data_IF_461228251279
#
_entry.id   IF_461228251279
#
_cell.length_a   1.000
_cell.length_b   1.000
_cell.length_c   1.000
_cell.angle_alpha   90.00
_cell.angle_beta   90.00
_cell.angle_gamma   90.00
#
_symmetry.space_group_name_H-M   'P 1'
#
loop_
_entity.id
_entity.type
_entity.pdbx_description
1 polymer ?
#
# COMPACT_ATOMS: atom_id res chain seq x y z
N UNK A 1 46.68 35.93 25.83
CA UNK A 1 45.77 34.21 25.88
C UNK A 1 44.25 34.75 25.67
N UNK A 2 44.05 33.98 24.55
CA UNK A 2 44.57 33.42 24.03
C UNK A 2 43.28 34.17 21.92
N UNK A 3 44.37 34.22 20.84
CA UNK A 3 44.40 33.08 19.57
C UNK A 3 42.73 33.86 19.25
N UNK A 4 43.00 34.89 18.24
CA UNK A 4 42.70 34.70 16.67
C UNK A 4 41.98 33.23 16.05
N UNK A 5 41.34 33.06 14.95
CA UNK A 5 41.68 33.17 13.55
C UNK A 5 40.10 34.01 12.71
N UNK A 6 39.92 34.54 12.35
CA UNK A 6 40.02 35.01 11.04
C UNK A 6 39.29 34.27 9.86
N UNK A 7 38.61 34.76 8.68
CA UNK A 7 38.21 34.51 7.19
C UNK A 7 37.33 33.27 6.46
N UNK A 8 37.28 33.24 5.77
CA UNK A 8 36.64 34.32 4.97
C UNK A 8 34.82 33.88 4.04
N UNK A 9 34.22 35.02 3.70
CA UNK A 9 33.58 35.46 2.43
C UNK A 9 32.98 34.40 1.13
N UNK A 10 32.24 34.50 0.44
CA UNK A 10 31.43 33.93 -0.29
C UNK A 10 31.07 32.82 -1.38
N UNK A 11 30.02 32.26 -1.94
CA UNK A 11 30.12 31.93 -3.27
C UNK A 11 28.43 30.60 -2.92
N UNK A 12 27.68 31.34 -3.74
CA UNK A 12 26.80 30.44 -4.32
C UNK A 12 25.84 31.46 -5.79
N UNK A 13 26.69 30.94 -7.03
CA UNK A 13 26.46 31.60 -8.41
C UNK A 13 25.29 30.61 -8.80
N UNK A 14 24.28 31.53 -9.67
CA UNK A 14 22.69 30.85 -10.34
C UNK A 14 23.13 29.44 -10.90
N UNK A 15 21.79 28.77 -10.65
CA UNK A 15 21.75 27.86 -12.30
C UNK A 15 20.74 28.17 -12.69
N UNK A 16 20.35 28.38 -13.75
CA UNK A 16 19.50 28.58 -14.73
C UNK A 16 19.40 27.68 -15.66
N UNK A 17 17.77 27.13 -16.15
CA UNK A 17 17.81 26.69 -17.04
C UNK A 17 17.96 24.89 -17.45
N UNK A 18 16.44 24.84 -17.50
CA UNK A 18 15.77 23.84 -18.46
C UNK A 18 14.56 23.59 -18.33
N UNK A 19 13.54 23.89 -19.09
CA UNK A 19 12.49 23.50 -19.58
C UNK A 19 12.36 23.17 -20.63
N UNK A 20 11.82 21.98 -21.14
CA UNK A 20 11.20 21.07 -22.61
C UNK A 20 9.85 20.56 -21.91
N UNK A 21 8.68 21.17 -22.39
CA UNK A 21 7.48 20.25 -22.53
C UNK A 21 7.31 19.62 -24.15
N UNK A 22 7.10 18.36 -24.03
CA UNK A 22 7.03 18.42 -25.19
C UNK A 22 5.64 17.51 -25.26
N UNK A 23 4.77 18.03 -26.16
CA UNK A 23 3.13 18.37 -26.59
C UNK A 23 3.32 17.05 -27.61
N UNK A 24 2.92 16.20 -27.61
CA UNK A 24 2.16 14.98 -28.07
C UNK A 24 0.86 14.66 -28.15
N UNK A 25 -0.12 15.26 -29.23
CA UNK A 25 -1.45 15.47 -28.95
C UNK A 25 -2.36 14.15 -29.56
N UNK A 26 -1.91 12.64 -29.84
CA UNK A 26 -2.66 11.99 -29.23
C UNK A 26 -2.87 10.44 -29.22
N UNK A 27 -3.23 10.38 -27.99
CA UNK A 27 -3.43 9.31 -26.96
C UNK A 27 -4.31 9.48 -26.17
N UNK A 28 -5.16 8.25 -25.46
CA UNK A 28 -6.15 8.36 -24.80
C UNK A 28 -5.81 8.81 -23.60
N UNK A 29 -5.92 9.95 -22.98
CA UNK A 29 -6.03 10.69 -21.55
C UNK A 29 -6.70 9.91 -20.68
N UNK A 30 -5.68 8.89 -19.92
CA UNK A 30 -6.28 8.28 -18.23
C UNK A 30 -5.27 9.49 -17.97
N UNK A 31 -6.92 9.49 -17.23
CA UNK A 31 -6.94 10.65 -16.09
C UNK A 31 -6.08 9.79 -14.58
N UNK A 32 -4.96 9.75 -14.55
CA UNK A 32 -4.01 9.80 -13.26
C UNK A 32 -4.39 11.03 -12.32
N UNK A 33 -5.80 10.88 -11.84
CA UNK A 33 -5.64 11.52 -10.66
C UNK A 33 -4.73 11.72 -9.74
N UNK A 34 -3.68 12.42 -9.94
CA UNK A 34 -2.63 12.83 -8.61
C UNK A 34 -3.53 13.22 -7.51
N UNK A 35 -3.58 12.83 -6.21
CA UNK A 35 -4.09 12.88 -4.96
C UNK A 35 -2.94 14.35 -5.01
N UNK A 36 -3.60 15.69 -4.80
CA UNK A 36 -2.36 17.03 -4.87
C UNK A 36 -2.58 16.96 -3.18
N UNK A 37 -1.40 16.64 -2.69
CA UNK A 37 -0.78 16.66 -1.20
C UNK A 37 -1.14 18.24 -0.71
N UNK A 38 -1.34 19.05 0.00
CA UNK A 38 -0.84 20.67 -0.01
C UNK A 38 0.32 20.87 0.78
N UNK A 39 0.74 21.08 -0.72
CA UNK A 39 2.18 21.92 -0.45
C UNK A 39 2.00 23.16 0.49
N UNK A 40 2.51 22.84 1.74
CA UNK A 40 2.60 24.16 2.90
C UNK A 40 3.78 25.00 2.00
N UNK A 41 3.06 26.18 1.63
CA UNK A 41 3.17 27.94 1.34
C UNK A 41 4.47 28.05 2.48
N UNK A 42 5.34 28.01 2.06
CA UNK A 42 6.41 28.99 3.25
C UNK A 42 7.21 29.86 3.10
N UNK A 43 6.89 31.57 2.77
CA UNK A 43 6.85 32.08 2.40
C UNK A 43 8.22 33.27 3.13
N UNK A 44 8.73 33.63 2.39
CA UNK A 44 10.42 33.80 2.13
C UNK A 44 10.58 35.24 3.37
N UNK A 45 9.64 35.20 4.59
CA UNK A 45 9.82 36.51 5.24
C UNK A 45 10.02 36.86 7.10
N UNK A 46 10.30 35.23 7.55
CA UNK A 46 10.14 35.27 9.18
C UNK A 46 11.87 35.07 9.49
N UNK A 47 12.91 35.35 9.05
CA UNK A 47 14.22 35.29 10.08
C UNK A 47 13.94 36.24 11.46
N UNK A 48 14.06 35.82 12.06
CA UNK A 48 14.39 36.24 13.62
C UNK A 48 13.76 35.87 15.14
N UNK A 49 12.66 35.21 14.40
CA UNK A 49 11.83 34.46 15.76
C UNK A 49 11.73 32.64 15.62
N UNK A 50 12.28 31.81 15.63
CA UNK A 50 11.91 30.51 16.52
C UNK A 50 13.72 29.58 16.02
N UNK A 51 14.85 30.06 16.59
CA UNK A 51 15.95 29.11 16.80
C UNK A 51 15.71 28.02 17.90
N UNK A 52 13.99 27.65 17.81
CA UNK A 52 13.68 27.04 19.18
C UNK A 52 12.50 26.01 18.78
N UNK A 53 12.06 25.71 17.22
CA UNK A 53 11.48 24.62 16.78
C UNK A 53 11.94 23.68 16.65
N UNK A 54 12.51 23.23 17.19
CA UNK A 54 12.34 21.42 17.36
C UNK A 54 13.00 21.28 15.90
N UNK A 55 13.80 19.94 15.24
CA UNK A 55 14.09 19.14 15.54
C UNK A 55 13.32 17.67 15.70
N UNK A 56 11.94 18.12 14.91
CA UNK A 56 11.12 17.44 14.95
C UNK A 56 11.17 16.63 13.37
N UNK A 57 11.29 15.54 13.53
CA UNK A 57 11.44 14.14 13.00
C UNK A 57 11.48 14.05 11.81
N UNK A 58 12.52 13.43 11.22
CA UNK A 58 13.23 12.92 10.38
C UNK A 58 13.47 10.90 10.56
N UNK A 59 12.88 11.21 12.25
CA UNK A 59 12.84 9.57 12.61
C UNK A 59 11.29 9.15 12.43
N UNK A 60 10.26 9.83 12.48
CA UNK A 60 8.68 9.02 12.55
C UNK A 60 8.58 8.90 10.97
N UNK A 61 8.81 9.47 9.98
CA UNK A 61 8.35 9.00 8.50
C UNK A 61 8.71 7.73 8.30
N UNK A 62 9.93 6.90 9.17
CA UNK A 62 10.29 5.61 8.36
C UNK A 62 9.72 4.45 10.05
N UNK A 63 8.70 4.90 10.63
CA UNK A 63 8.08 4.45 11.41
C UNK A 63 6.51 4.50 11.18
N UNK A 64 6.28 4.47 9.60
CA UNK A 64 5.18 4.12 9.21
C UNK A 64 5.40 2.90 8.42
N UNK A 65 4.59 1.65 8.75
CA UNK A 65 4.92 0.69 8.38
C UNK A 65 3.99 0.59 7.11
N UNK A 66 5.12 0.13 5.79
CA UNK A 66 4.54 0.27 4.96
C UNK A 66 3.50 -0.88 4.48
N UNK A 67 2.60 -0.50 2.98
CA UNK A 67 1.75 -2.14 3.49
C UNK A 67 1.96 -2.42 2.22
N UNK A 68 1.81 -3.73 2.46
CA UNK A 68 1.93 -5.03 1.48
C UNK A 68 1.22 -5.11 0.36
N UNK A 69 2.50 -5.64 -0.81
CA UNK A 69 1.64 -5.69 -1.82
C UNK A 69 0.73 -6.81 -2.02
N UNK A 70 -0.44 -6.58 -3.09
CA UNK A 70 -1.57 -7.74 -3.06
C UNK A 70 -2.42 -7.38 -4.66
N UNK A 71 -3.21 -8.77 -4.73
CA UNK A 71 -3.76 -8.37 -6.28
C UNK A 71 -4.70 -8.61 -6.15
N UNK A 72 -5.55 -7.66 -6.63
CA UNK A 72 -6.95 -7.82 -6.89
C UNK A 72 -7.17 -8.00 -8.32
N UNK A 73 -8.10 -8.27 -8.70
CA UNK A 73 -8.53 -8.52 -10.54
C UNK A 73 -9.99 -7.91 -10.78
N UNK A 74 -10.56 -8.01 -10.26
CA UNK A 74 -12.05 -7.89 -10.32
C UNK A 74 -12.19 -6.86 -9.13
N UNK A 75 -13.48 -5.89 -9.29
CA UNK A 75 -14.01 -5.67 -8.28
C UNK A 75 -14.72 -5.97 -7.41
N UNK A 76 -15.43 -7.21 -7.84
CA UNK A 76 -16.39 -8.10 -6.73
C UNK A 76 -15.56 -9.33 -6.30
N UNK A 77 -14.31 -9.07 -6.21
CA UNK A 77 -13.39 -10.24 -5.24
C UNK A 77 -13.84 -9.83 -4.33
N UNK A 78 -14.09 -11.60 -3.42
CA UNK A 78 -13.93 -11.14 -1.86
C UNK A 78 -12.90 -11.25 -1.60
N UNK A 79 -11.81 -11.71 -2.51
CA UNK A 79 -10.55 -11.72 -2.14
C UNK A 79 -9.35 -11.41 -2.19
N UNK A 80 -8.17 -11.18 -2.24
CA UNK A 80 -6.92 -10.29 -2.22
C UNK A 80 -5.94 -11.47 -2.34
N UNK A 81 -4.62 -11.41 -3.54
CA UNK A 81 -3.72 -12.30 -3.14
C UNK A 81 -1.95 -11.77 -2.91
N UNK A 82 -1.58 -12.18 -1.95
CA UNK A 82 -0.45 -11.21 -1.76
C UNK A 82 0.42 -11.58 -2.75
N UNK A 83 1.41 -10.76 -2.84
CA UNK A 83 2.55 -10.16 -3.98
C UNK A 83 4.21 -10.77 -3.07
N UNK A 84 3.96 -10.80 -1.82
CA UNK A 84 5.02 -11.06 -1.13
C UNK A 84 4.94 -11.71 0.55
N UNK A 85 5.55 -12.55 1.07
CA UNK A 85 5.06 -12.90 2.37
C UNK A 85 4.37 -11.61 3.48
N UNK A 86 3.45 -12.40 3.74
CA UNK A 86 2.91 -11.33 5.08
C UNK A 86 2.96 -12.27 6.46
N UNK A 87 3.21 -11.44 7.38
CA UNK A 87 3.56 -11.79 9.31
C UNK A 87 1.86 -11.28 9.68
N UNK A 88 1.88 -11.76 10.70
CA UNK A 88 0.46 -11.08 11.33
C UNK A 88 0.76 -9.62 11.89
N UNK A 89 -0.15 -9.06 11.71
CA UNK A 89 -0.59 -7.69 12.09
C UNK A 89 0.53 -6.80 11.04
N UNK A 90 0.80 -7.43 9.81
CA UNK A 90 1.08 -6.50 8.69
C UNK A 90 -0.33 -6.12 8.04
N UNK A 91 -0.69 -5.10 7.40
CA UNK A 91 -1.44 -4.15 6.85
C UNK A 91 -1.16 -4.62 5.22
N UNK A 92 -2.15 -4.74 4.59
CA UNK A 92 -2.87 -4.52 2.96
C UNK A 92 -3.39 -3.45 2.90
N UNK A 93 -3.26 -2.80 1.53
CA UNK A 93 -4.40 -1.43 1.08
C UNK A 93 -5.40 -2.51 0.35
N UNK A 94 -6.49 -2.47 0.11
CA UNK A 94 -7.62 -3.15 -1.00
C UNK A 94 -8.73 -2.34 -1.11
N UNK A 95 -8.54 -1.43 -2.55
CA UNK A 95 -10.16 -0.44 -2.74
C UNK A 95 -9.98 0.45 -1.32
N UNK A 96 -8.75 1.09 -1.14
CA UNK A 96 -8.47 2.22 -0.15
C UNK A 96 -8.93 1.83 1.24
N UNK A 97 -9.24 0.81 1.71
CA UNK A 97 -9.35 0.23 2.63
C UNK A 97 -7.93 -0.79 3.42
N UNK A 98 -8.01 -0.48 4.63
CA UNK A 98 -6.86 -1.00 5.20
C UNK A 98 -7.13 -2.00 5.87
N UNK A 99 -6.82 -3.17 5.98
CA UNK A 99 -6.62 -4.63 6.49
C UNK A 99 -5.60 -4.92 6.78
N UNK A 100 -5.72 -5.95 7.69
CA UNK A 100 -4.65 -6.33 8.75
C UNK A 100 -4.45 -7.94 8.59
N UNK A 101 -3.37 -8.31 8.91
CA UNK A 101 -3.19 -9.78 8.36
C UNK A 101 -3.61 -10.19 10.23
N UNK A 102 -4.63 -11.55 9.81
CA UNK A 102 -4.52 -11.69 11.02
C UNK A 102 -3.82 -12.88 11.93
N UNK A 103 -3.02 -13.43 10.75
CA UNK A 103 -2.35 -14.57 11.13
C UNK A 103 -0.84 -14.38 9.64
N UNK A 104 -0.06 -15.13 9.84
CA UNK A 104 1.03 -15.40 8.68
C UNK A 104 0.66 -16.11 7.54
N UNK A 105 1.21 -15.38 6.38
CA UNK A 105 0.71 -16.03 5.27
C UNK A 105 1.54 -16.02 3.86
N UNK A 106 2.32 -16.71 3.37
CA UNK A 106 2.47 -17.03 2.48
C UNK A 106 2.89 -16.25 0.87
N UNK A 107 3.84 -15.84 0.03
CA UNK A 107 3.35 -15.45 -0.87
C UNK A 107 2.21 -16.66 -1.56
N UNK A 108 1.50 -15.75 -2.45
CA UNK A 108 0.95 -15.94 -3.91
C UNK A 108 -0.80 -16.80 -2.67
N UNK A 109 -0.85 -16.61 -1.57
CA UNK A 109 -1.75 -17.06 -0.73
C UNK A 109 -3.15 -16.19 -0.70
N UNK A 110 -4.51 -16.30 -0.30
CA UNK A 110 -5.55 -15.06 0.05
C UNK A 110 -5.64 -14.82 0.77
N UNK A 111 -6.55 -13.75 0.84
CA UNK A 111 -6.73 -13.14 1.88
C UNK A 111 -7.79 -12.61 1.80
N UNK A 112 -9.13 -12.68 2.77
CA UNK A 112 -10.40 -12.40 3.13
C UNK A 112 -10.12 -10.86 3.06
N UNK A 113 -10.90 -9.58 1.77
CA UNK A 113 -10.98 -8.80 2.34
C UNK A 113 -12.20 -8.28 2.74
N UNK A 114 -13.24 -8.67 3.20
CA UNK A 114 -14.82 -8.68 3.65
C UNK A 114 -14.69 -9.58 4.79
N UNK A 115 -15.74 -9.03 5.32
CA UNK A 115 -15.73 -10.88 6.40
C UNK A 115 -16.72 -11.54 5.83
N UNK A 116 -16.72 -12.81 5.63
CA UNK A 116 -17.79 -13.73 5.13
C UNK A 116 -18.50 -14.70 5.88
N UNK A 117 -19.20 -15.33 6.29
CA UNK A 117 -20.54 -16.12 7.04
C UNK A 117 -20.14 -17.65 6.62
N UNK A 118 -20.31 -18.83 7.09
CA UNK A 118 -20.43 -20.20 6.25
C UNK A 118 -20.91 -19.97 5.16
N UNK A 119 -20.70 -20.77 4.02
CA UNK A 119 -21.30 -20.98 2.92
C UNK A 119 -21.83 -19.78 2.27
N UNK A 120 -21.32 -18.68 2.58
CA UNK A 120 -20.84 -17.40 1.68
C UNK A 120 -20.07 -17.86 0.07
N UNK A 121 -20.19 -17.43 -1.10
CA UNK A 121 -19.76 -17.56 -2.00
C UNK A 121 -18.30 -16.73 -1.72
N UNK A 122 -17.22 -18.16 -2.30
CA UNK A 122 -15.78 -16.94 -2.49
C UNK A 122 -15.37 -16.62 -4.05
N UNK A 123 -15.33 -15.16 -4.22
CA UNK A 123 -15.51 -14.71 -5.37
C UNK A 123 -13.98 -14.57 -5.93
N UNK A 124 -13.36 -14.82 -6.86
CA UNK A 124 -12.19 -14.12 -7.19
C UNK A 124 -12.33 -14.32 -8.49
N UNK A 125 -11.29 -12.96 -9.69
CA UNK A 125 -11.77 -12.93 -10.92
C UNK A 125 -12.97 -12.74 -11.84
N UNK A 126 -13.80 -12.65 -10.57
CA UNK A 126 -15.17 -12.04 -10.90
C UNK A 126 -16.49 -13.35 -10.97
N UNK A 127 -15.45 -13.96 -10.63
CA UNK A 127 -16.34 -15.68 -10.87
C UNK A 127 -16.11 -16.47 -9.55
N UNK A 128 -17.02 -16.84 -8.42
CA UNK A 128 -17.20 -17.80 -7.60
C UNK A 128 -16.23 -19.28 -7.96
N UNK A 129 -15.48 -19.25 -7.09
CA UNK A 129 -14.30 -20.24 -7.29
C UNK A 129 -14.25 -21.63 -5.75
N UNK A 130 -14.99 -21.04 -5.35
CA UNK A 130 -15.91 -21.91 -3.55
C UNK A 130 -16.43 -21.23 -3.06
N UNK A 131 -16.16 -21.98 -1.40
CA UNK A 131 -17.25 -21.28 -0.67
C UNK A 131 -16.63 -21.60 0.62
N UNK A 132 -17.18 -20.42 2.28
CA UNK A 132 -16.54 -20.63 3.26
C UNK A 132 -16.90 -21.67 4.20
N UNK A 133 -16.23 -22.52 4.27
CA UNK A 133 -16.47 -23.54 5.77
C UNK A 133 -16.83 -22.89 6.64
N UNK A 134 -16.21 -22.07 7.16
CA UNK A 134 -16.79 -21.19 8.90
C UNK A 134 -16.71 -19.60 8.67
N UNK A 135 -17.24 -19.13 9.69
CA UNK A 135 -17.13 -17.31 9.76
C UNK A 135 -15.64 -17.04 10.04
N UNK A 136 -15.33 -16.26 8.71
CA UNK A 136 -14.22 -15.77 8.49
C UNK A 136 -14.05 -13.82 8.82
N UNK A 137 -13.19 -12.90 9.77
CA UNK A 137 -12.93 -11.86 9.41
C UNK A 137 -12.23 -12.01 8.47
N UNK A 138 -12.57 -10.54 7.75
CA UNK A 138 -11.08 -9.80 7.10
C UNK A 138 -10.16 -10.14 7.68
N UNK A 139 -8.90 -10.03 6.61
CA UNK A 139 -7.77 -10.06 7.00
C UNK A 139 -6.98 -11.83 7.33
N UNK A 140 -8.06 -12.53 7.38
CA UNK A 140 -8.19 -14.32 7.45
C UNK A 140 -6.69 -14.88 6.43
N UNK A 141 -6.15 -15.54 6.65
CA UNK A 141 -5.82 -16.46 5.34
C UNK A 141 -7.10 -17.64 4.53
N UNK A 142 -7.06 -17.37 3.67
CA UNK A 142 -8.12 -18.38 2.61
C UNK A 142 -7.59 -19.58 1.49
N UNK A 143 -7.60 -20.94 2.22
CA UNK A 143 -7.05 -21.90 1.73
C UNK A 143 -7.90 -23.11 2.25
N UNK A 144 -7.43 -23.87 2.21
CA UNK A 144 -8.11 -25.37 1.98
C UNK A 144 -8.86 -25.94 3.53
N UNK A 145 -8.21 -25.47 4.37
CA UNK A 145 -8.84 -25.19 5.75
C UNK A 145 -10.02 -24.87 6.15
N UNK A 146 -10.24 -23.27 5.35
CA UNK A 146 -11.22 -22.66 5.44
C UNK A 146 -12.49 -22.47 4.48
N UNK A 147 -12.03 -23.09 3.27
CA UNK A 147 -12.57 -22.89 2.19
C UNK A 147 -12.74 -24.42 1.10
N UNK A 148 -14.29 -24.08 0.73
CA UNK A 148 -14.63 -25.51 0.09
C UNK A 148 -14.43 -25.25 -1.68
N UNK A 149 -14.18 -26.21 -1.72
CA UNK A 149 -14.53 -25.90 -3.49
C UNK A 149 -14.69 -27.51 -4.44
N UNK A 150 -15.79 -27.15 -5.27
CA UNK A 150 -16.83 -28.66 -5.68
C UNK A 150 -16.04 -29.03 -7.10
N UNK A 151 -15.49 -27.87 -7.63
CA UNK A 151 -14.09 -28.27 -8.79
C UNK A 151 -13.39 -29.35 -8.60
N UNK A 152 -13.10 -30.40 -9.35
CA UNK A 152 -12.27 -31.07 -9.16
C UNK A 152 -12.46 -32.14 -8.80
N UNK A 153 -13.62 -32.94 -7.31
CA UNK A 153 -13.92 -33.63 -6.88
C UNK A 153 -14.12 -34.77 -7.90
N UNK A 154 -13.71 -35.63 -8.44
CA UNK A 154 -13.70 -36.99 -9.18
C UNK A 154 -14.03 -38.29 -7.41
N UNK A 155 -15.47 -38.38 -7.44
CA UNK A 155 -15.07 -39.91 -6.85
C UNK A 155 -14.45 -40.94 -7.16
N UNK A 156 -13.41 -40.83 -6.53
CA UNK A 156 -12.72 -42.34 -6.66
C UNK A 156 -13.62 -43.40 -6.50
N UNK A 157 -14.79 -43.86 -7.01
CA UNK A 157 -15.53 -44.90 -6.68
C UNK A 157 -14.16 -46.02 -6.56
N UNK A 158 -14.21 -46.60 -5.38
CA UNK A 158 -13.44 -47.38 -5.27
C UNK A 158 -14.08 -48.75 -5.99
N UNK A 159 -13.15 -49.40 -6.70
CA UNK A 159 -13.16 -50.66 -7.57
C UNK A 159 -12.78 -51.75 -6.66
#
# INVERSE_FOLDING_TARGET
MLIAIHKALPCIRKAKRCGHTNTDPKGPQLVVKYFEYPAIKYTTQTLLFACRIDMFDRGKITAMKKALRTLVLAPDDTVAVLLENGQKGDTILVHNQEITLLEDIQFAHKVLIKDSIVNSPVIKYGTQIGYMLENCGKGTWLHGHNMGCDRGKKRRSAI
#
